data_IF_486450897697
#
_entry.id   IF_486450897697
#
_cell.length_a   1.000
_cell.length_b   1.000
_cell.length_c   1.000
_cell.angle_alpha   90.00
_cell.angle_beta   90.00
_cell.angle_gamma   90.00
#
_symmetry.space_group_name_H-M   'P 1'
#
loop_
_entity.id
_entity.type
_entity.pdbx_description
1 polymer ?
#
# COMPACT_ATOMS: atom_id res chain seq x y z
N UNK A 1 18.19 7.27 -0.82
CA UNK A 1 16.80 6.50 -1.37
C UNK A 1 16.42 6.27 -0.51
N UNK A 2 14.66 6.50 -0.77
CA UNK A 2 13.72 6.02 0.54
C UNK A 2 12.82 4.90 -0.01
N UNK A 3 12.83 3.97 1.15
CA UNK A 3 12.25 2.69 0.58
C UNK A 3 11.23 2.67 2.26
N UNK A 4 9.70 1.72 1.85
CA UNK A 4 8.90 1.49 2.92
C UNK A 4 8.63 0.04 2.56
N UNK A 5 8.13 -0.51 4.04
CA UNK A 5 7.31 -1.99 4.11
C UNK A 5 6.26 -1.39 3.66
N UNK A 6 5.44 -2.02 2.64
CA UNK A 6 4.28 -1.88 2.54
C UNK A 6 3.29 -3.70 2.82
N UNK A 7 2.36 -3.46 3.75
CA UNK A 7 1.88 -4.53 4.25
C UNK A 7 0.21 -5.08 3.41
N UNK A 8 -0.07 -6.15 3.00
CA UNK A 8 -0.75 -6.14 2.16
C UNK A 8 -2.06 -7.22 3.32
N UNK A 9 -3.05 -6.60 3.23
CA UNK A 9 -4.00 -7.61 3.88
C UNK A 9 -5.14 -8.12 3.41
N UNK A 10 -5.49 -9.38 3.71
CA UNK A 10 -6.40 -9.81 3.07
C UNK A 10 -7.06 -10.40 1.06
N UNK A 11 -8.22 -9.27 0.69
CA UNK A 11 -7.70 -9.92 -0.47
C UNK A 11 -6.91 -8.51 -1.32
N UNK A 12 -5.87 -7.53 -0.37
CA UNK A 12 -4.98 -7.33 -1.09
C UNK A 12 -3.51 -7.91 -1.33
N UNK A 13 -3.74 -8.86 -0.13
CA UNK A 13 -2.12 -9.53 -0.27
C UNK A 13 -2.46 -10.72 -1.36
N UNK A 14 -4.27 -11.35 -1.63
CA UNK A 14 -4.44 -12.12 -2.54
C UNK A 14 -3.95 -11.51 -4.10
N UNK A 15 -4.17 -10.48 -4.10
CA UNK A 15 -4.06 -9.50 -5.57
C UNK A 15 -2.60 -9.30 -5.75
N UNK A 16 -1.75 -8.95 -4.70
CA UNK A 16 -0.36 -8.60 -4.40
C UNK A 16 0.60 -10.21 -4.94
N UNK A 17 0.19 -11.18 -4.27
CA UNK A 17 0.77 -12.41 -4.25
C UNK A 17 1.60 -12.60 -3.23
N UNK A 18 1.67 -11.65 -1.93
CA UNK A 18 2.38 -11.77 -1.03
C UNK A 18 2.22 -10.41 0.15
N UNK A 19 2.26 -10.97 1.44
CA UNK A 19 1.66 -10.07 2.62
C UNK A 19 2.46 -8.99 2.53
N UNK A 20 4.24 -8.50 2.51
CA UNK A 20 4.63 -7.52 2.39
C UNK A 20 5.82 -8.00 1.29
N UNK A 21 6.09 -6.48 1.24
CA UNK A 21 7.34 -6.46 0.65
C UNK A 21 7.79 -4.75 0.83
N UNK A 22 8.66 -4.71 0.34
CA UNK A 22 9.72 -3.43 0.39
C UNK A 22 9.96 -2.67 -0.58
N UNK A 23 9.32 -1.99 -1.56
CA UNK A 23 9.06 -0.80 -2.53
C UNK A 23 10.06 0.47 -2.16
N UNK A 24 10.75 0.67 -3.14
CA UNK A 24 11.19 2.27 -3.29
C UNK A 24 9.93 3.42 -3.51
N UNK A 25 10.29 4.74 -3.02
CA UNK A 25 9.67 5.71 -2.80
C UNK A 25 9.73 6.89 -1.99
N UNK A 26 9.46 8.00 -2.16
CA UNK A 26 9.60 9.35 -1.30
C UNK A 26 8.25 9.46 -0.59
N UNK A 27 7.37 9.19 -1.20
CA UNK A 27 6.01 9.37 -0.87
C UNK A 27 5.36 8.05 -1.10
N UNK A 28 3.69 8.20 -0.09
CA UNK A 28 2.89 7.23 -0.27
C UNK A 28 2.34 6.67 -1.44
N UNK A 29 2.48 7.68 -2.27
CA UNK A 29 1.76 7.35 -4.08
C UNK A 29 2.45 7.22 -4.84
N UNK A 30 3.94 7.53 -4.59
CA UNK A 30 4.97 6.71 -5.45
C UNK A 30 5.20 5.34 -5.17
N UNK A 31 4.98 4.71 -3.38
CA UNK A 31 5.07 3.59 -2.81
C UNK A 31 4.00 2.68 -3.84
N UNK A 32 2.73 3.24 -3.73
CA UNK A 32 1.68 2.88 -4.26
C UNK A 32 1.97 2.46 -5.53
N UNK A 33 2.31 3.47 -6.51
CA UNK A 33 2.42 3.07 -8.15
C UNK A 33 3.41 2.33 -8.11
N UNK A 34 4.43 1.88 -7.12
CA UNK A 34 5.83 0.45 -7.45
C UNK A 34 5.27 -0.72 -7.26
N UNK A 35 3.72 -0.01 -5.66
CA UNK A 35 3.49 -1.86 -6.04
C UNK A 35 2.28 -2.14 -7.24
N UNK A 36 1.27 -1.29 -8.01
CA UNK A 36 1.06 -1.30 -9.05
C UNK A 36 1.70 -1.73 -9.92
N UNK A 37 2.86 -1.25 -9.96
CA UNK A 37 3.30 -1.52 -11.33
C UNK A 37 4.22 -3.42 -11.30
N UNK A 38 4.45 -3.67 -10.06
CA UNK A 38 4.72 -4.79 -9.88
C UNK A 38 3.96 -5.82 -10.01
N UNK A 39 2.74 -5.65 -9.88
CA UNK A 39 1.52 -6.71 -9.74
C UNK A 39 0.62 -6.41 -10.42
N UNK A 40 0.77 -5.09 -11.20
CA UNK A 40 -0.36 -5.75 -11.99
C UNK A 40 -1.72 -4.83 -11.77
N UNK A 41 -2.87 -4.74 -12.94
CA UNK A 41 -4.23 -4.31 -12.70
C UNK A 41 -4.94 -4.88 -11.56
N UNK A 42 -4.49 -6.19 -11.30
CA UNK A 42 -5.24 -6.83 -10.32
C UNK A 42 -5.34 -6.02 -8.79
N UNK A 43 -3.92 -5.84 -8.64
CA UNK A 43 -3.87 -4.95 -7.27
C UNK A 43 -4.07 -3.19 -7.94
N UNK A 44 -4.14 -2.97 -8.81
CA UNK A 44 -4.50 -1.69 -8.48
C UNK A 44 -6.00 -1.29 -8.77
N UNK A 45 -6.82 -2.39 -9.23
CA UNK A 45 -8.45 -2.60 -8.77
C UNK A 45 -8.87 -2.58 -7.30
N UNK A 46 -7.82 -3.59 -6.74
CA UNK A 46 -8.07 -3.81 -4.92
C UNK A 46 -7.50 -2.87 -4.35
N UNK A 47 -6.76 -1.52 -4.93
CA UNK A 47 -6.04 -0.55 -4.01
C UNK A 47 -7.21 0.92 -4.14
N UNK A 48 -8.41 0.68 -5.28
CA UNK A 48 -9.01 1.85 -5.20
C UNK A 48 -10.25 1.91 -3.73
N UNK A 49 -10.31 0.81 -3.70
CA UNK A 49 -11.13 0.25 -2.46
C UNK A 49 -10.74 0.13 -1.35
N UNK A 50 -9.22 0.26 -1.12
CA UNK A 50 -8.13 0.01 -0.43
C UNK A 50 -8.60 0.98 0.78
N UNK A 51 -8.19 0.96 2.25
CA UNK A 51 -7.82 2.51 3.02
C UNK A 51 -6.44 1.91 3.50
N UNK A 52 -5.72 3.09 3.09
CA UNK A 52 -3.94 2.82 3.04
C UNK A 52 -3.52 4.08 4.37
N UNK A 53 -2.76 2.81 5.67
CA UNK A 53 -1.90 3.64 6.86
C UNK A 53 -0.78 4.07 6.30
N UNK A 54 -0.39 5.05 7.08
CA UNK A 54 0.91 5.38 6.80
C UNK A 54 1.05 6.00 8.61
N UNK A 55 2.61 4.53 9.12
CA UNK A 55 2.89 4.99 10.58
C UNK A 55 1.69 4.67 11.23
N UNK A 56 0.42 3.75 11.12
CA UNK A 56 -0.22 3.59 11.68
C UNK A 56 -1.68 4.66 11.44
N UNK A 57 -1.55 5.58 11.00
CA UNK A 57 -2.53 6.58 10.56
C UNK A 57 -2.87 6.54 8.81
N UNK A 58 -4.31 6.50 9.08
CA UNK A 58 -4.93 6.73 7.55
C UNK A 58 -4.08 7.69 6.34
N UNK A 59 -4.30 7.45 5.36
CA UNK A 59 -3.84 8.80 4.52
C UNK A 59 -4.77 8.38 3.37
N UNK A 60 -4.75 10.67 3.35
CA UNK A 60 -5.73 10.94 2.64
C UNK A 60 -5.12 11.59 1.25
N UNK A 61 -3.81 11.46 1.39
CA UNK A 61 -3.09 12.54 0.22
C UNK A 61 -2.02 11.30 -0.30
N UNK A 62 -1.79 11.31 -1.56
CA UNK A 62 -0.92 10.39 -1.83
C UNK A 62 0.33 11.34 -1.53
N UNK A 63 0.82 12.39 -1.40
CA UNK A 63 1.63 13.37 -1.43
C UNK A 63 2.55 13.08 0.34
N UNK A 64 1.95 12.57 1.30
CA UNK A 64 2.44 12.61 2.43
C UNK A 64 4.18 11.93 2.21
N UNK A 65 5.12 12.47 2.95
CA UNK A 65 6.18 11.70 2.85
C UNK A 65 6.33 10.78 3.42
N UNK A 66 6.62 9.72 3.03
CA UNK A 66 7.26 8.77 3.89
C UNK A 66 8.13 8.71 5.24
N UNK A 67 7.85 8.47 6.41
CA UNK A 67 8.99 8.45 7.28
C UNK A 67 9.82 7.38 7.48
N UNK A 68 10.79 7.22 7.57
CA UNK A 68 12.22 6.08 7.82
C UNK A 68 11.66 5.37 8.67
N UNK A 69 11.77 3.97 8.35
CA UNK A 69 11.25 3.00 9.14
C UNK A 69 9.76 2.85 9.06
N UNK A 70 8.89 3.72 8.63
CA UNK A 70 7.23 3.52 8.44
C UNK A 70 6.87 2.26 7.91
N UNK A 71 5.75 1.93 8.05
CA UNK A 71 5.41 0.81 6.95
C UNK A 71 4.03 1.02 6.51
N UNK A 72 3.37 0.77 5.37
CA UNK A 72 2.72 1.44 4.82
C UNK A 72 1.69 0.25 4.76
N UNK A 73 0.65 -0.15 5.51
CA UNK A 73 -0.64 -0.69 5.25
C UNK A 73 -1.92 -0.56 4.34
N UNK A 74 -2.32 -1.59 3.66
CA UNK A 74 -3.46 -1.50 2.94
C UNK A 74 -4.45 -2.61 3.32
N UNK A 75 -5.28 -2.01 3.90
CA UNK A 75 -6.58 -2.48 4.27
C UNK A 75 -7.38 -2.28 3.12
N UNK A 76 -8.19 -4.01 2.40
CA UNK A 76 -9.71 -3.53 1.83
C UNK A 76 -10.52 -3.65 2.71
N UNK A 77 -11.64 -2.38 1.94
CA UNK A 77 -13.10 -2.69 2.95
C UNK A 77 -13.69 -4.03 3.51
N UNK A 78 -14.10 -4.01 4.66
CA UNK A 78 -14.38 -5.54 5.06
C UNK A 78 -16.06 -5.71 4.67
N UNK A 79 -16.10 -5.98 3.61
CA UNK A 79 -17.40 -6.01 2.85
C UNK A 79 -17.95 -6.94 3.63
N UNK A 80 -19.14 -6.61 4.42
CA UNK A 80 -20.37 -7.23 5.17
C UNK A 80 -19.43 -7.08 6.57
N UNK A 81 -18.31 -6.79 6.63
CA UNK A 81 -18.03 -6.67 8.42
C UNK A 81 -16.79 -7.57 8.10
#
# INVERSE_FOLDING_TARGET
MSAATIRYFAGAAEAAGTDEEVLEGTTVGEVLAAAQQAHGDRLSEVLERCSVLHAGRYVDDDTTVITPGATIDVLPPFAGG
#
